data_IF_762107403657
#
_entry.id   IF_762107403657
#
_cell.length_a   1.000
_cell.length_b   1.000
_cell.length_c   1.000
_cell.angle_alpha   90.00
_cell.angle_beta   90.00
_cell.angle_gamma   90.00
#
_symmetry.space_group_name_H-M   'P 1'
#
loop_
_entity.id
_entity.type
_entity.pdbx_description
1 polymer ?
#
# COMPACT_ATOMS: atom_id res chain seq x y z
N UNK A 1 -9.25 27.91 -12.35
CA UNK A 1 -9.53 28.03 -10.89
C UNK A 1 -9.94 27.00 -10.62
N UNK A 2 -8.59 26.14 -9.74
CA UNK A 2 -8.71 25.16 -9.57
C UNK A 2 -9.47 25.33 -7.86
N UNK A 3 -10.37 24.43 -8.08
CA UNK A 3 -11.25 24.18 -6.76
C UNK A 3 -10.33 23.68 -5.81
N UNK A 4 -9.68 24.14 -4.83
CA UNK A 4 -9.15 22.89 -3.77
C UNK A 4 -10.38 22.46 -3.06
N UNK A 5 -11.22 21.20 -3.88
CA UNK A 5 -12.06 20.30 -3.00
C UNK A 5 -11.78 20.07 -1.45
N UNK A 6 -12.16 20.46 -0.63
CA UNK A 6 -12.44 20.03 0.86
C UNK A 6 -12.13 18.84 0.78
N UNK A 7 -11.17 18.80 1.17
CA UNK A 7 -10.98 17.12 1.13
C UNK A 7 -11.66 16.55 2.64
N UNK A 8 -12.87 15.80 2.23
CA UNK A 8 -13.59 14.91 3.30
C UNK A 8 -13.15 14.12 4.28
N UNK A 9 -12.57 14.52 5.11
CA UNK A 9 -11.67 13.72 6.37
C UNK A 9 -12.69 12.63 6.41
N UNK A 10 -13.73 12.17 5.75
CA UNK A 10 -14.22 10.97 6.52
C UNK A 10 -13.55 9.93 5.02
N UNK A 11 -14.01 10.56 3.57
CA UNK A 11 -13.73 9.82 3.09
C UNK A 11 -12.21 9.57 2.60
N UNK A 12 -10.98 10.34 3.10
CA UNK A 12 -9.72 10.13 3.24
C UNK A 12 -9.24 9.12 4.00
N UNK A 13 -9.95 9.04 5.24
CA UNK A 13 -9.29 7.80 6.22
C UNK A 13 -10.08 6.90 5.42
N UNK A 14 -10.72 6.38 5.42
CA UNK A 14 -11.64 5.45 4.50
C UNK A 14 -10.65 5.26 3.43
N UNK A 15 -9.97 5.88 2.63
CA UNK A 15 -9.35 5.34 1.44
C UNK A 15 -8.09 5.50 1.59
N UNK A 16 -7.62 5.78 2.49
CA UNK A 16 -6.31 5.99 3.40
C UNK A 16 -5.88 3.85 4.05
N UNK A 17 -6.99 4.15 4.61
CA UNK A 17 -7.26 2.29 5.41
C UNK A 17 -6.89 1.76 4.54
N UNK A 18 -7.74 1.99 3.44
CA UNK A 18 -8.19 0.69 2.11
C UNK A 18 -6.56 0.36 1.16
N UNK A 19 -5.85 1.31 1.14
CA UNK A 19 -4.65 1.89 0.35
C UNK A 19 -3.69 0.77 1.63
N UNK A 20 -3.69 1.05 2.97
CA UNK A 20 -2.92 0.71 3.49
C UNK A 20 -3.20 -0.87 3.61
N UNK A 21 -4.10 -1.36 3.87
CA UNK A 21 -4.51 -2.75 3.97
C UNK A 21 -4.57 -3.34 2.71
N UNK A 22 -4.19 -3.04 1.70
CA UNK A 22 -3.97 -3.63 0.04
C UNK A 22 -2.43 -4.03 0.08
N UNK A 23 -1.39 -2.69 1.03
CA UNK A 23 -0.37 -2.74 0.84
C UNK A 23 0.01 -4.15 1.75
N UNK A 24 -0.64 -4.35 2.77
CA UNK A 24 0.11 -5.30 3.88
C UNK A 24 -0.29 -6.69 3.38
N UNK A 25 -1.92 -7.02 2.81
CA UNK A 25 -1.94 -7.97 1.79
C UNK A 25 -1.22 -7.97 1.10
N UNK A 26 -0.83 -7.60 0.47
CA UNK A 26 0.31 -7.82 -0.59
C UNK A 26 1.50 -8.23 -0.20
N UNK A 27 2.21 -7.92 0.97
CA UNK A 27 3.11 -7.83 1.59
C UNK A 27 3.13 -9.32 1.88
N UNK A 28 1.99 -9.88 2.63
CA UNK A 28 1.62 -11.48 3.39
C UNK A 28 1.55 -12.24 2.23
N UNK A 29 1.33 -11.66 0.97
CA UNK A 29 0.77 -12.81 -0.08
C UNK A 29 2.04 -12.83 -0.81
N UNK A 30 3.16 -11.92 -1.14
CA UNK A 30 4.75 -12.06 -1.06
C UNK A 30 5.04 -13.11 -0.07
N UNK A 31 5.05 -12.81 0.77
CA UNK A 31 5.77 -13.76 2.13
C UNK A 31 5.53 -15.00 1.54
N UNK A 32 4.08 -15.59 1.56
CA UNK A 32 3.55 -16.91 1.87
C UNK A 32 3.98 -17.87 0.13
N UNK A 33 4.06 -17.13 -0.68
CA UNK A 33 4.28 -17.70 -2.07
C UNK A 33 5.57 -18.06 -2.36
N UNK A 34 6.55 -17.10 -1.46
CA UNK A 34 7.77 -17.08 -2.11
C UNK A 34 8.57 -18.35 -1.64
N UNK A 35 9.22 -18.85 -2.13
CA UNK A 35 10.37 -20.03 -2.34
C UNK A 35 11.85 -19.43 -1.57
N UNK A 36 11.92 -17.88 -2.03
CA UNK A 36 13.23 -17.51 -1.32
C UNK A 36 13.27 -17.05 0.27
N UNK A 37 14.41 -18.03 0.86
CA UNK A 37 14.44 -17.20 2.06
C UNK A 37 14.76 -15.95 2.66
N UNK A 38 15.55 -15.57 1.50
CA UNK A 38 15.41 -14.00 1.85
C UNK A 38 14.03 -13.27 1.83
N UNK A 39 13.10 -13.06 1.22
CA UNK A 39 11.66 -13.22 0.98
C UNK A 39 10.90 -13.59 2.12
N UNK A 40 10.78 -15.07 2.25
CA UNK A 40 10.21 -15.67 3.56
C UNK A 40 10.14 -15.67 5.32
N UNK A 41 11.35 -16.06 5.41
CA UNK A 41 12.05 -15.54 6.36
C UNK A 41 12.71 -14.46 7.18
N UNK A 42 13.65 -13.85 6.23
CA UNK A 42 14.38 -12.78 6.23
C UNK A 42 13.33 -11.24 5.94
N UNK A 43 12.57 -11.58 5.27
CA UNK A 43 11.48 -10.25 5.18
C UNK A 43 12.20 -9.74 4.33
N UNK A 44 13.35 -9.27 3.34
CA UNK A 44 13.83 -8.30 2.46
C UNK A 44 12.90 -7.96 1.05
N UNK A 45 11.92 -7.72 1.56
CA UNK A 45 10.77 -7.07 0.45
C UNK A 45 10.21 -6.10 1.51
N UNK A 46 9.03 -5.46 0.24
CA UNK A 46 8.15 -4.55 0.57
C UNK A 46 7.13 -4.21 -0.39
N UNK A 47 6.14 -3.60 0.14
CA UNK A 47 5.05 -3.07 -1.14
C UNK A 47 5.19 -1.93 -0.79
N UNK A 48 4.74 -0.61 -1.75
CA UNK A 48 4.31 0.41 -2.14
C UNK A 48 3.52 0.85 -3.39
N UNK A 49 2.53 1.40 -2.90
CA UNK A 49 1.46 2.26 -3.60
C UNK A 49 1.68 3.50 -3.95
N UNK A 50 2.23 3.72 -5.10
CA UNK A 50 2.20 5.24 -5.60
C UNK A 50 1.66 5.96 -6.58
N UNK A 51 1.19 7.06 -7.01
CA UNK A 51 0.70 7.77 -7.68
C UNK A 51 1.12 7.77 -9.39
N UNK A 52 0.27 7.66 -10.38
CA UNK A 52 0.83 7.89 -11.78
C UNK A 52 2.16 8.60 -11.54
N UNK A 53 2.79 9.42 -11.21
CA UNK A 53 3.90 9.92 -11.47
C UNK A 53 4.98 9.14 -10.64
N UNK A 54 4.87 8.26 -9.77
CA UNK A 54 5.92 7.28 -8.99
C UNK A 54 6.13 8.10 -7.90
N UNK A 55 5.58 9.21 -6.92
CA UNK A 55 5.43 9.39 -5.48
C UNK A 55 4.78 8.45 -4.75
#
# INVERSE_FOLDING_TARGET
MTETSELDPIALEITWNGLKSIADECFLTIMRSAFSTNIKERHDHSTAIADARGR
#
